data_IF_036817286036
#
_entry.id   IF_036817286036
#
_cell.length_a   1.000
_cell.length_b   1.000
_cell.length_c   1.000
_cell.angle_alpha   90.00
_cell.angle_beta   90.00
_cell.angle_gamma   90.00
#
_symmetry.space_group_name_H-M   'P 1'
#
loop_
_entity.id
_entity.type
_entity.pdbx_description
1 polymer ?
#
# COMPACT_ATOMS: atom_id res chain seq x y z
N UNK A 1 7.04 19.80 2.77
CA UNK A 1 7.90 18.55 3.25
C UNK A 1 8.20 17.69 2.30
N UNK A 2 9.36 16.91 1.82
CA UNK A 2 9.50 16.02 0.93
C UNK A 2 8.94 14.98 1.72
N UNK A 3 8.10 13.92 0.18
CA UNK A 3 7.19 12.91 0.08
C UNK A 3 8.06 11.23 0.32
N UNK A 4 7.92 10.86 1.89
CA UNK A 4 8.51 9.77 1.90
C UNK A 4 7.35 8.29 1.29
N UNK A 5 7.90 7.32 0.51
CA UNK A 5 7.11 6.41 -0.01
C UNK A 5 7.85 5.12 1.01
N UNK A 6 6.78 4.57 1.53
CA UNK A 6 7.19 3.61 1.76
C UNK A 6 6.22 2.33 1.39
N UNK A 7 7.48 0.64 1.26
CA UNK A 7 7.30 -0.46 0.44
C UNK A 7 7.36 -1.69 1.54
N UNK A 8 6.73 -2.81 1.14
CA UNK A 8 6.63 -3.79 2.08
C UNK A 8 7.43 -4.87 0.74
N UNK A 9 8.40 -5.64 1.08
CA UNK A 9 9.18 -6.53 0.31
C UNK A 9 9.34 -7.94 1.19
N UNK A 10 9.79 -8.80 -0.15
CA UNK A 10 10.58 -9.68 0.35
C UNK A 10 12.21 -9.91 -0.22
N UNK A 11 12.91 -10.71 0.24
CA UNK A 11 14.20 -11.00 -0.19
C UNK A 11 13.57 -12.27 -0.82
N UNK A 12 14.50 -12.82 -2.03
CA UNK A 12 14.68 -14.12 -2.69
C UNK A 12 14.76 -15.23 -1.76
N UNK A 13 13.50 -15.76 -1.51
CA UNK A 13 13.54 -17.16 -0.11
C UNK A 13 13.88 -16.68 1.54
N UNK A 14 13.62 -14.93 1.55
CA UNK A 14 13.81 -14.74 3.07
C UNK A 14 12.46 -13.95 3.38
N UNK A 15 12.46 -13.33 4.32
CA UNK A 15 11.45 -12.88 5.41
C UNK A 15 11.30 -11.40 4.49
N UNK A 16 9.98 -11.03 5.18
CA UNK A 16 9.49 -10.20 5.00
C UNK A 16 10.09 -8.19 5.55
N UNK A 17 9.91 -7.46 4.89
CA UNK A 17 10.47 -6.68 5.92
C UNK A 17 10.13 -5.05 4.96
N UNK A 18 9.65 -4.36 5.93
CA UNK A 18 9.29 -2.98 5.22
C UNK A 18 10.62 -1.98 5.16
N UNK A 19 10.66 -0.90 4.29
CA UNK A 19 11.18 -0.17 3.81
C UNK A 19 11.17 1.30 3.36
N UNK A 20 11.77 2.29 3.29
CA UNK A 20 11.62 3.55 2.25
C UNK A 20 12.10 3.55 0.99
N UNK A 21 11.76 4.21 0.16
CA UNK A 21 12.55 4.39 -0.96
C UNK A 21 13.01 5.57 -1.10
N UNK A 22 14.75 5.76 -1.87
CA UNK A 22 15.27 6.54 -1.52
C UNK A 22 15.26 6.83 -3.03
N UNK A 23 15.41 6.51 -3.73
CA UNK A 23 15.39 6.74 -5.40
C UNK A 23 14.29 5.37 -5.84
N UNK A 24 14.28 5.67 -7.62
CA UNK A 24 13.19 4.79 -8.18
C UNK A 24 14.31 3.35 -8.00
N UNK A 25 15.54 2.78 -7.93
CA UNK A 25 16.05 1.86 -8.02
C UNK A 25 16.63 1.20 -6.41
N UNK A 26 16.48 2.39 -5.62
CA UNK A 26 17.29 1.67 -4.18
C UNK A 26 16.05 2.24 -2.99
N UNK A 27 15.82 1.09 -2.44
CA UNK A 27 15.16 1.26 -0.84
C UNK A 27 15.83 1.50 0.18
N UNK A 28 16.08 1.96 1.46
CA UNK A 28 16.57 2.26 2.67
C UNK A 28 15.79 1.00 3.76
N UNK A 29 16.13 0.02 4.32
CA UNK A 29 15.10 -0.68 5.28
C UNK A 29 14.71 -0.26 6.49
N UNK A 30 13.05 -0.62 6.77
CA UNK A 30 13.15 0.23 8.09
C UNK A 30 13.12 -0.60 9.39
N UNK A 31 13.39 -0.27 10.39
CA UNK A 31 13.10 -1.28 12.06
C UNK A 31 11.69 -1.24 12.68
N UNK A 32 11.05 -2.26 12.13
CA UNK A 32 9.86 -2.58 12.41
C UNK A 32 8.63 -2.52 11.09
N UNK A 33 7.38 -1.98 11.94
CA UNK A 33 6.84 -1.78 11.31
C UNK A 33 6.43 0.40 11.20
N UNK A 34 5.69 0.45 9.93
CA UNK A 34 5.73 2.07 9.41
C UNK A 34 4.94 2.44 10.38
N UNK A 35 3.85 1.74 10.99
CA UNK A 35 3.13 2.54 11.96
C UNK A 35 3.87 2.90 13.50
N UNK A 36 5.06 1.99 13.60
CA UNK A 36 5.43 2.21 14.81
C UNK A 36 6.13 3.08 15.03
N UNK A 37 7.07 3.69 13.96
CA UNK A 37 7.99 4.83 13.13
C UNK A 37 8.68 4.44 12.24
N UNK A 38 8.98 5.72 11.05
CA UNK A 38 9.71 5.68 10.52
C UNK A 38 11.97 5.71 10.86
N UNK A 39 11.97 4.41 11.21
CA UNK A 39 13.33 4.37 12.09
C UNK A 39 13.86 3.45 10.34
N UNK A 40 14.76 4.21 10.05
CA UNK A 40 15.72 3.40 8.85
C UNK A 40 16.66 2.77 9.39
N UNK A 41 16.75 1.69 8.96
CA UNK A 41 18.10 0.38 9.00
C UNK A 41 19.48 0.84 9.09
N UNK A 42 19.37 1.39 8.30
CA UNK A 42 21.18 1.86 7.39
C UNK A 42 21.12 1.07 6.77
N UNK A 43 20.35 -0.11 6.75
CA UNK A 43 20.81 -0.91 5.17
C UNK A 43 19.86 -0.78 3.90
N UNK A 44 20.51 -0.46 2.95
CA UNK A 44 20.01 -0.19 1.67
C UNK A 44 20.32 -1.63 0.75
N UNK A 45 19.16 -1.69 -0.20
CA UNK A 45 19.08 -2.79 -1.55
C UNK A 45 18.40 -2.47 -2.52
N UNK A 46 19.09 -2.77 -3.78
CA UNK A 46 18.50 -2.72 -4.94
C UNK A 46 17.01 -3.39 -4.71
N UNK A 47 16.03 -2.44 -5.17
CA UNK A 47 14.53 -2.69 -5.33
C UNK A 47 14.23 -3.84 -6.58
N UNK A 48 15.76 -3.95 -7.62
CA UNK A 48 15.40 -4.82 -8.69
C UNK A 48 15.58 -6.42 -8.00
N UNK A 49 16.16 -6.41 -6.35
CA UNK A 49 16.31 -7.50 -6.05
C UNK A 49 15.29 -7.91 -5.33
N UNK A 50 14.44 -7.33 -5.15
CA UNK A 50 13.02 -7.51 -4.21
C UNK A 50 11.95 -7.69 -4.72
N UNK A 51 11.17 -8.52 -4.14
CA UNK A 51 9.78 -8.59 -4.42
C UNK A 51 8.76 -7.58 -3.88
N UNK A 52 7.93 -6.61 -4.00
CA UNK A 52 7.22 -5.75 -4.00
C UNK A 52 6.03 -6.57 -3.35
N UNK A 53 5.47 -6.29 -2.28
CA UNK A 53 4.05 -6.94 -1.65
C UNK A 53 3.21 -6.03 -1.75
N UNK A 54 1.58 -5.93 -1.29
CA UNK A 54 1.19 -5.16 -1.16
C UNK A 54 1.48 -4.18 0.32
N UNK A 55 1.44 -2.81 0.15
CA UNK A 55 1.88 -1.93 1.17
C UNK A 55 1.09 -2.29 2.57
N UNK A 56 0.63 -3.22 2.69
CA UNK A 56 -0.76 -3.34 4.03
C UNK A 56 -0.06 -4.45 4.56
N UNK A 57 -0.10 -4.88 6.34
CA UNK A 57 -0.14 -6.07 6.97
C UNK A 57 -1.04 -7.31 6.28
N UNK A 58 -0.90 -8.14 6.35
CA UNK A 58 -1.45 -9.33 6.14
C UNK A 58 -2.52 -9.52 7.41
N UNK A 59 -4.16 -9.75 7.10
CA UNK A 59 -4.91 -9.75 7.42
C UNK A 59 -5.65 -8.00 7.65
N UNK A 60 -5.64 -7.22 7.20
CA UNK A 60 -6.44 -6.29 6.67
C UNK A 60 -7.68 -6.03 6.47
N UNK A 61 -8.42 -4.99 6.71
CA UNK A 61 -9.46 -4.70 6.25
C UNK A 61 -10.02 -3.97 5.23
N UNK A 62 -10.57 -4.40 4.06
CA UNK A 62 -10.34 -3.25 3.32
C UNK A 62 -11.83 -2.67 3.18
N UNK A 63 -12.26 -1.44 3.56
CA UNK A 63 -13.28 -0.69 3.36
C UNK A 63 -13.22 0.26 1.75
N UNK A 64 -14.41 -0.25 0.81
CA UNK A 64 -14.72 0.46 -0.23
C UNK A 64 -15.33 1.75 -0.09
N UNK A 65 -15.84 2.87 -0.39
CA UNK A 65 -16.20 3.86 -1.11
C UNK A 65 -16.62 4.06 -2.57
N UNK A 66 -18.23 3.63 -2.91
CA UNK A 66 -19.04 3.77 -4.05
C UNK A 66 -19.33 4.55 -4.56
N UNK A 67 -19.72 5.14 -5.80
CA UNK A 67 -20.12 6.29 -6.39
C UNK A 67 -19.45 7.55 -5.73
N UNK A 68 -17.97 7.62 -5.50
CA UNK A 68 -17.50 8.69 -5.04
C UNK A 68 -16.88 9.78 -6.06
N UNK A 69 -17.54 10.00 -7.50
CA UNK A 69 -17.07 10.18 -8.04
C UNK A 69 -18.67 11.36 -8.45
N UNK A 70 -18.59 12.87 -9.19
CA UNK A 70 -19.60 13.28 -9.77
C UNK A 70 -20.23 12.91 -11.04
N UNK A 71 -18.70 12.41 -11.97
CA UNK A 71 -18.95 11.80 -13.23
C UNK A 71 -19.77 10.17 -12.88
N UNK A 72 -19.02 9.34 -12.22
CA UNK A 72 -19.57 7.83 -11.87
C UNK A 72 -20.79 7.99 -10.99
N UNK A 73 -21.28 8.84 -11.18
CA UNK A 73 -22.85 9.18 -10.83
C UNK A 73 -23.66 9.17 -11.96
N UNK A 74 -23.10 10.14 -12.98
CA UNK A 74 -23.43 10.43 -14.14
C UNK A 74 -23.67 9.24 -14.79
N UNK A 75 -22.52 8.64 -15.40
CA UNK A 75 -22.73 7.39 -16.29
C UNK A 75 -23.17 6.44 -15.54
N UNK A 76 -23.80 6.61 -14.25
CA UNK A 76 -24.74 4.88 -13.92
C UNK A 76 -25.96 5.48 -13.85
N UNK A 77 -25.94 6.78 -14.27
CA UNK A 77 -27.54 7.17 -13.91
C UNK A 77 -28.04 7.08 -12.34
N UNK A 78 -27.33 7.08 -11.53
CA UNK A 78 -27.77 7.65 -10.08
C UNK A 78 -27.61 8.91 -9.99
N UNK A 79 -28.30 9.45 -8.99
CA UNK A 79 -27.73 10.60 -8.54
C UNK A 79 -26.77 10.24 -7.35
N UNK A 80 -26.02 11.71 -7.23
CA UNK A 80 -24.80 12.03 -6.09
C UNK A 80 -25.72 11.00 -4.88
N UNK A 81 -24.99 10.25 -3.90
CA UNK A 81 -25.71 9.59 -2.33
C UNK A 81 -25.17 10.96 -1.55
N UNK A 82 -26.59 10.65 -0.74
CA UNK A 82 -26.52 12.35 0.60
C UNK A 82 -25.55 10.75 1.63
N UNK A 83 -25.09 10.53 1.60
CA UNK A 83 -24.12 9.83 2.69
C UNK A 83 -23.38 8.44 1.90
N UNK A 84 -21.91 7.87 2.45
CA UNK A 84 -21.11 7.52 1.75
C UNK A 84 -21.54 6.01 1.43
N UNK A 85 -21.62 5.70 0.46
CA UNK A 85 -21.76 4.11 0.05
C UNK A 85 -20.73 3.40 0.90
N UNK A 86 -20.78 2.78 1.85
CA UNK A 86 -19.63 1.52 2.02
C UNK A 86 -19.80 0.37 2.21
N UNK A 87 -18.99 -0.29 1.74
CA UNK A 87 -18.63 -1.53 1.26
C UNK A 87 -17.74 -2.25 1.57
N UNK A 88 -17.69 -3.50 2.14
CA UNK A 88 -16.30 -4.47 2.35
C UNK A 88 -15.88 -5.41 1.43
N UNK A 89 -14.50 -5.44 1.14
CA UNK A 89 -13.39 -6.42 0.28
C UNK A 89 -13.14 -7.43 1.53
N UNK A 90 -13.17 -8.81 1.38
CA UNK A 90 -12.18 -9.55 2.17
C UNK A 90 -10.56 -9.63 1.93
N UNK A 91 -10.23 -9.22 2.86
CA UNK A 91 -8.60 -9.63 3.31
C UNK A 91 -7.89 -10.19 1.72
N UNK A 92 -8.45 -11.64 1.12
CA UNK A 92 -7.65 -12.22 0.17
C UNK A 92 -7.90 -11.59 -0.97
N UNK A 93 -8.25 -10.47 -1.37
CA UNK A 93 -9.05 -9.70 -2.32
C UNK A 93 -7.63 -8.72 -2.52
N UNK A 94 -6.16 -8.81 -1.76
CA UNK A 94 -5.06 -8.08 -1.81
C UNK A 94 -4.40 -8.78 -2.23
N UNK A 95 -3.80 -7.69 -2.85
CA UNK A 95 -2.41 -8.69 -3.92
C UNK A 95 -1.42 -7.63 -4.26
N UNK A 96 0.01 -7.90 -4.34
CA UNK A 96 0.99 -6.92 -4.13
C UNK A 96 0.70 -6.20 -5.62
N UNK A 97 1.64 -5.07 -5.85
CA UNK A 97 2.33 -4.91 -7.71
C UNK A 97 2.51 -5.46 -8.63
N UNK A 98 2.02 -5.71 -9.37
CA UNK A 98 2.10 -6.92 -10.93
C UNK A 98 1.91 -7.87 -10.98
#
# INVERSE_FOLDING_TARGET
MATKRIVRVREAGGDQSWGLVVDDETIEGLVGSPFDGLQPSGERREMASLKLLAPIETGARLIGVGLNYLKHAEESNLPPPEQPMLFHLPSTAIVGPG
#
